data_IF_002507258443
#
_entry.id   IF_002507258443
#
_cell.length_a   1.000
_cell.length_b   1.000
_cell.length_c   1.000
_cell.angle_alpha   90.00
_cell.angle_beta   90.00
_cell.angle_gamma   90.00
#
_symmetry.space_group_name_H-M   'P 1'
#
loop_
_entity.id
_entity.type
_entity.pdbx_description
1 polymer ?
#
# COMPACT_ATOMS: atom_id res chain seq x y z
N UNK A 1 14.02 -0.31 -17.80
CA UNK A 1 12.60 0.99 -17.92
C UNK A 1 12.57 1.88 -16.55
N UNK A 2 12.60 2.85 -15.96
CA UNK A 2 12.58 3.87 -15.09
C UNK A 2 10.88 3.21 -14.44
N UNK A 3 10.52 2.97 -12.97
CA UNK A 3 9.30 3.27 -12.53
C UNK A 3 9.55 4.27 -11.29
N UNK A 4 8.16 4.73 -10.90
CA UNK A 4 7.67 5.94 -9.77
C UNK A 4 7.33 4.96 -9.00
N UNK A 5 7.39 4.80 -7.76
CA UNK A 5 7.47 4.44 -6.25
C UNK A 5 7.23 5.34 -5.38
N UNK A 6 5.86 5.19 -4.85
CA UNK A 6 5.20 5.87 -4.25
C UNK A 6 4.63 5.05 -2.65
N UNK A 7 5.35 5.83 -1.81
CA UNK A 7 5.13 5.14 -0.41
C UNK A 7 4.66 5.92 0.97
N UNK A 8 3.47 5.34 1.13
CA UNK A 8 2.67 6.30 2.34
C UNK A 8 2.25 5.10 3.35
N UNK A 9 2.28 5.37 4.85
CA UNK A 9 1.53 4.81 5.93
C UNK A 9 -0.06 5.00 5.68
N UNK A 10 -0.54 4.05 6.00
CA UNK A 10 -1.85 3.63 6.33
C UNK A 10 -2.25 2.84 7.63
N UNK A 11 -3.71 2.57 7.61
CA UNK A 11 -4.54 1.90 8.44
C UNK A 11 -5.41 1.22 8.08
N UNK A 12 -5.55 0.02 8.51
CA UNK A 12 -6.35 -1.11 7.82
C UNK A 12 -7.54 -0.40 7.36
N UNK A 13 -8.48 0.20 8.32
CA UNK A 13 -9.61 1.25 7.76
C UNK A 13 -9.33 2.49 7.05
N UNK A 14 -8.25 2.84 5.94
CA UNK A 14 -7.54 4.02 5.39
C UNK A 14 -7.16 3.24 4.14
N UNK A 15 -6.63 1.96 4.39
CA UNK A 15 -6.18 1.24 3.33
C UNK A 15 -7.04 0.72 1.94
N UNK A 16 -8.15 0.53 2.10
CA UNK A 16 -9.18 0.45 1.03
C UNK A 16 -9.06 2.11 -0.05
N UNK A 17 -9.03 2.74 0.84
CA UNK A 17 -9.55 4.38 -0.10
C UNK A 17 -7.86 4.69 -0.76
N UNK A 18 -6.86 4.40 -0.03
CA UNK A 18 -5.78 4.71 -0.79
C UNK A 18 -5.43 4.36 -1.55
N UNK A 19 -5.80 2.29 -1.93
CA UNK A 19 -5.72 1.10 -2.65
C UNK A 19 -6.48 1.19 -3.89
N UNK A 20 -7.55 2.07 -3.74
CA UNK A 20 -8.47 2.30 -5.24
C UNK A 20 -8.19 3.48 -5.27
N UNK A 21 -7.60 4.28 -4.70
CA UNK A 21 -7.55 5.99 -5.34
C UNK A 21 -6.25 5.53 -6.55
N UNK A 22 -4.96 4.82 -5.64
CA UNK A 22 -3.71 4.49 -6.49
C UNK A 22 -4.48 3.72 -8.03
N UNK A 23 -4.94 2.63 -7.77
CA UNK A 23 -5.44 2.02 -8.97
C UNK A 23 -6.24 2.48 -10.09
N UNK A 24 -7.21 3.49 -9.52
CA UNK A 24 -7.79 4.68 -10.44
C UNK A 24 -7.33 5.56 -11.36
N UNK A 25 -6.01 5.35 -10.66
CA UNK A 25 -4.85 6.31 -11.74
C UNK A 25 -3.84 5.56 -11.72
N UNK A 26 -3.87 4.47 -11.95
CA UNK A 26 -2.56 3.72 -13.12
C UNK A 26 -1.47 3.06 -11.89
N UNK A 27 -1.79 2.51 -10.87
CA UNK A 27 -0.54 1.64 -10.39
C UNK A 27 -0.74 1.03 -10.88
N UNK A 28 0.57 0.08 -11.40
CA UNK A 28 0.85 -1.27 -11.86
C UNK A 28 1.01 -2.36 -11.32
N UNK A 29 0.84 -1.95 -9.78
CA UNK A 29 0.95 -2.69 -8.49
C UNK A 29 0.62 -1.77 -7.39
N UNK A 30 0.26 -2.62 -6.19
CA UNK A 30 0.77 -2.23 -5.02
C UNK A 30 0.49 -3.14 -3.67
N UNK A 31 1.57 -3.13 -2.95
CA UNK A 31 2.32 -3.80 -2.36
C UNK A 31 1.65 -3.10 -0.45
N UNK A 32 1.67 -3.95 0.30
CA UNK A 32 1.09 -3.98 1.79
C UNK A 32 2.30 -4.29 2.57
N UNK A 33 2.37 -3.66 3.12
CA UNK A 33 3.73 -4.55 4.24
C UNK A 33 3.12 -3.86 6.04
N UNK A 34 3.80 -4.80 6.87
CA UNK A 34 3.58 -4.67 8.46
C UNK A 34 4.52 -3.21 8.12
N UNK A 35 3.86 -2.18 8.67
CA UNK A 35 4.93 -0.60 9.05
C UNK A 35 5.71 -1.19 10.34
N UNK A 36 5.87 -1.79 11.43
CA UNK A 36 7.18 -2.28 11.77
C UNK A 36 7.62 -3.69 11.45
N UNK A 37 7.78 -4.04 10.22
CA UNK A 37 8.46 -4.74 9.42
C UNK A 37 9.93 -4.69 9.71
N UNK A 38 10.88 -5.89 10.25
CA UNK A 38 11.92 -5.86 10.45
C UNK A 38 12.28 -5.09 11.82
N UNK A 39 11.40 -4.79 12.50
CA UNK A 39 11.31 -4.32 14.00
C UNK A 39 11.09 -5.23 15.32
N UNK A 40 11.46 -5.09 16.58
CA UNK A 40 11.38 -5.90 17.64
C UNK A 40 9.30 -6.15 17.75
N UNK A 41 9.04 -5.06 16.71
CA UNK A 41 7.26 -4.97 17.10
C UNK A 41 6.39 -5.67 16.03
N UNK A 42 7.22 -6.19 15.21
CA UNK A 42 6.52 -7.10 14.22
C UNK A 42 5.10 -7.80 14.53
N UNK A 43 4.43 -7.85 14.43
CA UNK A 43 3.33 -8.55 14.28
C UNK A 43 3.26 -10.18 12.94
N UNK A 44 2.91 -11.14 13.52
CA UNK A 44 2.89 -12.23 12.66
C UNK A 44 1.07 -11.76 12.18
N UNK A 45 0.82 -12.54 11.37
CA UNK A 45 -0.23 -12.59 11.07
C UNK A 45 -0.62 -13.97 10.67
N UNK A 46 -0.98 -14.81 11.70
CA UNK A 46 -1.38 -16.45 11.32
C UNK A 46 -2.08 -16.81 10.29
N UNK A 47 -2.62 -18.33 10.39
CA UNK A 47 -3.73 -19.13 10.03
C UNK A 47 -5.34 -18.00 9.95
N UNK A 48 -5.48 -17.39 8.95
CA UNK A 48 -6.78 -16.35 9.33
C UNK A 48 -8.05 -17.54 8.69
N UNK A 49 -9.22 -17.10 9.26
CA UNK A 49 -10.49 -18.26 8.76
C UNK A 49 -11.13 -18.27 7.46
N UNK A 50 -11.86 -19.13 7.10
CA UNK A 50 -11.67 -19.00 5.87
C UNK A 50 -12.20 -17.69 5.13
N UNK A 51 -11.81 -17.31 4.37
CA UNK A 51 -12.62 -16.01 3.22
C UNK A 51 -11.69 -14.78 3.94
N UNK A 52 -11.36 -15.12 5.11
CA UNK A 52 -10.37 -13.89 6.25
C UNK A 52 -9.10 -13.54 5.74
N UNK A 53 -8.80 -11.97 5.36
CA UNK A 53 -7.71 -11.63 4.60
C UNK A 53 -7.63 -10.14 5.41
N UNK A 54 -7.40 -10.41 7.27
CA UNK A 54 -7.15 -9.42 7.31
C UNK A 54 -5.78 -9.00 7.25
N UNK A 55 -5.61 -7.45 7.77
CA UNK A 55 -4.40 -6.99 7.65
C UNK A 55 -3.79 -6.59 8.73
N UNK A 56 -2.19 -5.87 8.87
CA UNK A 56 -1.78 -5.20 10.05
C UNK A 56 -2.70 -3.60 10.57
N UNK A 57 -2.73 -3.33 11.61
CA UNK A 57 -3.53 -2.07 12.39
C UNK A 57 -2.43 -0.92 11.46
N UNK A 58 -1.45 -0.98 11.03
CA UNK A 58 -0.74 0.12 10.68
C UNK A 58 0.13 -0.82 9.48
N UNK A 59 -0.07 0.19 8.35
CA UNK A 59 0.36 -0.89 7.07
C UNK A 59 1.75 0.49 6.34
N UNK A 60 2.37 0.02 5.65
CA UNK A 60 3.63 0.81 4.85
C UNK A 60 2.60 0.26 3.45
N UNK A 61 1.89 1.05 2.52
CA UNK A 61 1.69 0.91 1.02
C UNK A 61 2.73 1.32 0.28
N UNK A 62 2.59 0.76 -1.16
CA UNK A 62 3.40 1.31 -2.11
C UNK A 62 3.04 0.83 -3.35
N UNK A 63 2.98 1.73 -4.23
CA UNK A 63 1.95 1.58 -5.41
C UNK A 63 3.42 2.19 -6.37
N UNK A 64 3.81 1.13 -6.97
CA UNK A 64 4.39 1.59 -8.30
C UNK A 64 3.69 1.76 -9.67
N UNK A 65 4.50 2.85 -10.33
CA UNK A 65 4.24 3.90 -11.48
C UNK A 65 5.14 3.73 -12.92
N UNK A 66 4.62 3.86 -14.01
CA UNK A 66 5.41 4.15 -15.00
C UNK A 66 6.31 5.18 -14.44
N UNK A 67 7.68 5.28 -15.22
CA UNK A 67 8.69 6.14 -14.35
C UNK A 67 8.35 7.91 -15.12
N UNK A 68 7.36 7.80 -16.08
CA UNK A 68 7.57 9.22 -16.81
C UNK A 68 6.39 9.68 -16.12
N UNK A 69 5.50 8.73 -15.06
CA UNK A 69 3.83 9.15 -14.15
C UNK A 69 4.26 10.47 -13.71
N UNK A 70 3.19 11.26 -13.54
CA UNK A 70 2.74 13.02 -12.99
C UNK A 70 3.03 12.66 -11.18
N UNK A 71 4.11 12.69 -10.86
CA UNK A 71 4.16 12.70 -9.61
C UNK A 71 3.02 13.44 -8.56
N UNK A 72 2.70 14.50 -9.03
CA UNK A 72 2.18 15.67 -8.35
C UNK A 72 0.46 15.12 -9.15
N UNK A 73 0.30 14.49 -10.07
CA UNK A 73 -1.22 14.27 -9.84
C UNK A 73 -1.12 12.93 -9.34
N UNK A 74 -0.39 12.15 -9.03
CA UNK A 74 -0.79 10.87 -8.03
C UNK A 74 -0.72 11.80 -6.50
N UNK A 75 0.11 12.29 -6.12
CA UNK A 75 -0.44 13.26 -4.77
C UNK A 75 -1.40 13.04 -4.89
N UNK A 76 -2.34 14.11 -6.16
CA UNK A 76 -3.60 15.13 -5.51
C UNK A 76 -4.81 13.97 -5.61
N UNK A 77 -4.59 12.91 -5.86
CA UNK A 77 -5.47 11.91 -5.55
C UNK A 77 -5.78 10.81 -4.42
N UNK A 78 -4.79 11.06 -3.42
CA UNK A 78 -4.40 10.74 -2.31
C UNK A 78 -6.13 11.75 -1.09
#
# INVERSE_FOLDING_TARGET
MPFLELTLHCTESTQPRFENALEDVGALAVTLLDADADTGNERAILEPGVGETPLWNTLVLTALFPGDANALALLAAL
#
